data_IF_486528973512
#
_entry.id   IF_486528973512
#
_cell.length_a   1.000
_cell.length_b   1.000
_cell.length_c   1.000
_cell.angle_alpha   90.00
_cell.angle_beta   90.00
_cell.angle_gamma   90.00
#
_symmetry.space_group_name_H-M   'P 1'
#
loop_
_entity.id
_entity.type
_entity.pdbx_description
1 polymer ?
#
# COMPACT_ATOMS: atom_id res chain seq x y z
N UNK A 1 48.08 -0.66 8.31
CA UNK A 1 46.49 -1.60 9.33
C UNK A 1 45.51 -0.67 9.20
N UNK A 2 45.40 0.27 9.77
CA UNK A 2 44.32 1.06 9.81
C UNK A 2 42.97 1.43 9.32
N UNK A 3 43.07 1.10 7.49
CA UNK A 3 42.75 1.78 6.45
C UNK A 3 41.33 0.17 6.00
N UNK A 4 42.28 -0.79 5.99
CA UNK A 4 41.32 -2.15 6.01
C UNK A 4 40.70 -2.23 6.98
N UNK A 5 40.86 -1.96 8.23
CA UNK A 5 39.97 -1.86 9.29
C UNK A 5 38.52 -1.11 9.28
N UNK A 6 38.98 0.16 8.87
CA UNK A 6 37.92 1.13 8.49
C UNK A 6 36.24 0.41 7.18
N UNK A 7 37.17 0.20 6.30
CA UNK A 7 36.80 -0.64 4.98
C UNK A 7 35.82 -1.65 5.04
N UNK A 8 36.29 -2.58 6.29
CA UNK A 8 35.55 -3.82 6.86
C UNK A 8 34.45 -3.41 7.74
N UNK A 9 34.52 -2.31 8.21
CA UNK A 9 33.42 -1.94 9.22
C UNK A 9 32.41 -0.88 8.77
N UNK A 10 33.08 -0.37 7.73
CA UNK A 10 31.81 0.25 6.44
C UNK A 10 31.18 -0.81 5.47
N UNK A 11 31.98 -2.08 5.41
CA UNK A 11 30.81 -3.00 4.85
C UNK A 11 30.12 -4.01 5.41
N UNK A 12 30.65 -4.23 7.26
CA UNK A 12 29.70 -4.51 8.17
C UNK A 12 28.51 -3.72 8.55
N UNK A 13 28.42 -2.38 8.47
CA UNK A 13 27.64 -1.95 8.92
C UNK A 13 26.53 -1.75 7.50
N UNK A 14 27.25 -1.77 6.06
CA UNK A 14 26.45 -1.94 5.06
C UNK A 14 25.09 -3.00 5.30
N UNK A 15 25.95 -3.93 5.45
CA UNK A 15 25.35 -5.40 5.76
C UNK A 15 24.21 -5.43 6.91
N UNK A 16 24.19 -4.58 7.81
CA UNK A 16 23.50 -4.70 8.94
C UNK A 16 21.94 -3.38 8.60
N UNK A 17 22.33 -2.67 7.36
CA UNK A 17 20.91 -1.75 7.40
C UNK A 17 20.21 -2.71 6.00
N UNK A 18 20.42 -3.72 5.92
CA UNK A 18 19.55 -4.67 4.75
C UNK A 18 18.56 -5.59 5.71
N UNK A 19 18.53 -6.02 7.44
CA UNK A 19 17.70 -6.77 7.78
C UNK A 19 16.26 -5.49 8.03
N UNK A 20 15.61 -5.24 6.59
CA UNK A 20 13.98 -5.18 6.40
C UNK A 20 13.23 -5.20 8.07
N UNK A 21 13.27 -3.65 8.15
CA UNK A 21 12.15 -3.33 9.14
C UNK A 21 10.72 -3.25 8.97
N UNK A 22 10.63 -3.37 7.83
CA UNK A 22 9.20 -3.10 7.17
C UNK A 22 8.16 -4.09 7.95
N UNK A 23 8.21 -5.53 8.41
CA UNK A 23 7.03 -6.51 8.03
C UNK A 23 6.95 -6.26 9.98
N UNK A 24 7.84 -5.93 10.70
CA UNK A 24 7.86 -6.03 12.32
C UNK A 24 6.44 -4.87 13.19
N UNK A 25 6.14 -4.16 11.82
CA UNK A 25 5.52 -2.78 12.36
C UNK A 25 4.06 -3.25 12.02
N UNK A 26 3.83 -4.07 11.02
CA UNK A 26 2.45 -4.73 10.99
C UNK A 26 2.01 -5.80 11.97
N UNK A 27 0.81 -5.91 12.45
CA UNK A 27 -0.19 -6.63 13.14
C UNK A 27 -0.24 -7.89 12.50
N UNK A 28 -0.02 -8.49 13.57
CA UNK A 28 -0.72 -10.34 12.73
C UNK A 28 -1.89 -10.63 11.95
N UNK A 29 -1.99 -11.20 11.41
CA UNK A 29 -3.20 -11.17 10.44
C UNK A 29 -3.44 -10.25 9.82
N UNK A 30 -2.86 -9.23 8.99
CA UNK A 30 -3.51 -7.76 8.70
C UNK A 30 -2.32 -8.03 7.05
N UNK A 31 -2.81 -7.55 6.00
CA UNK A 31 -1.82 -7.00 4.97
C UNK A 31 -2.68 -5.27 4.38
N UNK A 32 -1.24 -5.08 4.44
CA UNK A 32 -1.37 -3.45 3.61
C UNK A 32 -1.50 -3.54 2.06
N UNK A 33 -2.46 -2.58 1.85
CA UNK A 33 -2.80 -2.50 0.21
C UNK A 33 -1.37 -1.94 -0.28
N UNK A 34 -1.23 -2.78 -1.32
CA UNK A 34 0.12 -2.78 -1.93
C UNK A 34 0.36 -1.70 -3.29
N UNK A 35 -0.91 -2.34 -4.09
CA UNK A 35 -0.89 -2.15 -5.19
C UNK A 35 -2.37 -2.64 -5.79
N UNK A 36 -3.42 -1.72 -6.79
CA UNK A 36 -4.43 -1.86 -7.26
C UNK A 36 -4.20 -2.22 -8.87
N UNK A 37 -4.79 -3.37 -9.07
CA UNK A 37 -5.03 -3.49 -10.30
C UNK A 37 -6.02 -3.40 -11.44
N UNK A 38 -6.55 -2.79 -12.08
CA UNK A 38 -8.14 -2.53 -13.13
C UNK A 38 -7.50 -3.40 -14.37
N UNK A 39 -8.05 -4.95 -14.18
CA UNK A 39 -7.40 -5.60 -15.29
C UNK A 39 -8.76 -5.57 -16.40
N UNK A 40 -8.06 -5.42 -17.15
CA UNK A 40 -10.07 -5.59 -19.08
C UNK A 40 -9.49 -6.29 -19.76
N UNK A 41 -10.22 -7.48 -19.77
CA UNK A 41 -10.26 -8.75 -20.96
C UNK A 41 -11.04 -8.31 -22.37
N UNK A 42 -11.93 -6.93 -22.43
CA UNK A 42 -12.42 -6.33 -23.59
C UNK A 42 -11.50 -5.65 -24.29
N UNK A 43 -12.02 -5.76 -26.08
CA UNK A 43 -11.23 -5.44 -27.02
C UNK A 43 -11.44 -4.06 -27.35
N UNK A 44 -12.87 -3.28 -27.32
CA UNK A 44 -13.50 -2.22 -27.55
C UNK A 44 -13.46 -1.24 -25.81
N UNK A 45 -13.42 -0.27 -25.76
CA UNK A 45 -14.63 0.58 -24.65
C UNK A 45 -14.20 1.78 -24.76
N UNK A 46 -16.15 2.06 -24.61
CA UNK A 46 -16.25 3.52 -24.39
C UNK A 46 -16.23 4.17 -23.44
N UNK A 47 -14.80 3.27 -22.40
CA UNK A 47 -15.00 3.56 -20.84
C UNK A 47 -13.88 3.36 -20.78
N UNK A 48 -12.59 4.34 -19.88
CA UNK A 48 -11.64 4.24 -19.61
C UNK A 48 -11.09 3.65 -18.14
N UNK A 49 -9.93 2.93 -18.27
CA UNK A 49 -9.47 1.99 -17.01
C UNK A 49 -9.44 3.32 -15.73
N UNK A 50 -8.97 4.45 -16.39
CA UNK A 50 -9.24 5.71 -15.01
C UNK A 50 -10.80 5.57 -14.27
N UNK A 51 -11.26 5.38 -15.19
CA UNK A 51 -12.91 5.45 -15.09
C UNK A 51 -13.34 4.82 -13.23
N UNK A 52 -12.89 3.23 -13.92
CA UNK A 52 -12.81 2.32 -13.20
C UNK A 52 -12.09 2.46 -11.82
N UNK A 53 -11.14 2.85 -11.99
CA UNK A 53 -9.99 2.99 -10.84
C UNK A 53 -10.40 4.04 -9.62
N UNK A 54 -11.44 5.28 -10.36
CA UNK A 54 -11.90 5.94 -9.28
C UNK A 54 -12.70 4.86 -8.45
N UNK A 55 -13.56 3.93 -8.28
CA UNK A 55 -14.23 3.34 -7.32
C UNK A 55 -13.05 2.52 -6.09
N UNK A 56 -11.92 2.42 -6.69
CA UNK A 56 -11.05 1.75 -6.32
C UNK A 56 -10.66 2.44 -4.64
N UNK A 57 -11.59 1.73 -3.84
CA UNK A 57 -11.73 2.61 -2.20
C UNK A 57 -10.35 2.05 -1.28
N UNK A 58 -9.59 1.57 -1.31
CA UNK A 58 -8.48 0.73 -0.43
C UNK A 58 -7.27 1.37 -1.48
N UNK A 59 -6.59 2.93 -1.11
CA UNK A 59 -5.57 3.11 -1.82
C UNK A 59 -4.10 3.19 -0.87
N UNK A 60 -3.01 2.24 -1.78
CA UNK A 60 -1.84 1.99 -1.17
C UNK A 60 -1.37 3.36 -0.56
N UNK A 61 -1.03 3.37 0.57
CA UNK A 61 -0.06 4.44 1.35
C UNK A 61 1.01 4.97 0.11
N UNK A 62 1.31 6.43 0.23
CA UNK A 62 2.33 6.55 -0.86
C UNK A 62 4.31 6.19 0.05
N UNK A 63 4.54 5.90 -1.25
CA UNK A 63 6.29 5.26 -0.83
C UNK A 63 6.77 6.00 -2.10
N UNK A 64 8.16 6.79 -1.19
CA UNK A 64 8.97 7.38 -2.26
C UNK A 64 9.82 6.40 -1.81
N UNK A 65 10.73 6.06 -3.70
CA UNK A 65 11.80 5.21 -3.18
C UNK A 65 12.11 3.94 -3.39
N UNK A 66 10.67 3.05 -3.43
CA UNK A 66 10.28 1.94 -3.03
C UNK A 66 10.35 1.60 -1.04
N UNK A 67 10.29 3.37 -0.60
CA UNK A 67 10.41 3.10 1.16
C UNK A 67 9.02 3.67 1.63
N UNK A 68 7.98 3.12 1.94
CA UNK A 68 7.15 3.99 2.63
C UNK A 68 7.32 4.26 3.86
N UNK A 69 7.72 5.79 3.92
CA UNK A 69 8.68 6.81 4.91
C UNK A 69 7.43 7.39 5.79
N UNK A 70 6.09 8.00 5.23
CA UNK A 70 5.09 8.09 6.24
C UNK A 70 4.63 7.19 6.65
N UNK A 71 4.35 5.86 6.23
CA UNK A 71 3.73 4.72 7.10
C UNK A 71 4.78 4.32 8.20
N UNK A 72 6.24 4.18 8.51
CA UNK A 72 7.00 3.44 8.85
C UNK A 72 6.89 4.93 10.10
N UNK A 73 7.35 6.20 9.81
CA UNK A 73 6.77 7.56 10.54
C UNK A 73 5.59 7.38 11.82
N UNK A 74 4.24 6.96 10.70
CA UNK A 74 3.59 6.47 11.80
C UNK A 74 3.90 5.66 12.57
N UNK A 75 3.74 4.70 12.59
CA UNK A 75 4.53 3.55 13.14
C UNK A 75 4.93 3.28 14.38
N UNK A 76 5.91 4.40 14.16
CA UNK A 76 7.08 5.05 15.46
C UNK A 76 6.51 5.96 16.44
N UNK A 77 6.19 6.76 15.70
CA UNK A 77 5.51 7.89 16.43
C UNK A 77 3.90 7.98 16.81
N UNK A 78 3.34 6.94 16.69
CA UNK A 78 1.52 6.64 17.03
C UNK A 78 1.19 6.70 18.71
N UNK A 79 2.47 6.44 19.12
CA UNK A 79 2.57 5.49 20.36
C UNK A 79 2.96 6.86 21.42
N UNK A 80 3.41 8.30 20.75
CA UNK A 80 4.09 9.11 21.34
C UNK A 80 4.06 10.12 21.44
N UNK A 81 2.34 10.69 20.63
CA UNK A 81 1.89 11.71 20.43
C UNK A 81 1.17 12.37 22.14
N UNK A 82 1.23 11.66 22.59
CA UNK A 82 0.96 12.37 24.29
C UNK A 82 2.31 13.70 24.26
N UNK A 83 3.25 13.46 23.75
CA UNK A 83 4.40 14.94 23.83
C UNK A 83 3.87 15.95 22.37
N UNK A 84 3.56 17.10 22.29
CA UNK A 84 3.03 17.73 21.00
C UNK A 84 4.31 17.58 19.96
N UNK A 85 5.60 17.66 19.82
CA UNK A 85 6.20 17.23 18.90
C UNK A 85 6.01 16.33 18.33
N UNK A 86 6.23 15.06 18.78
CA UNK A 86 6.01 13.46 18.12
C UNK A 86 4.60 13.90 17.30
N UNK A 87 3.33 14.36 18.12
CA UNK A 87 2.01 14.59 17.79
C UNK A 87 1.98 15.59 16.42
N UNK A 88 2.80 16.81 16.05
CA UNK A 88 2.90 17.16 14.75
C UNK A 88 3.61 16.49 14.25
N UNK A 89 4.26 15.35 14.33
CA UNK A 89 5.01 15.02 13.23
C UNK A 89 4.20 13.56 12.21
N UNK A 90 3.56 13.15 13.25
CA UNK A 90 2.61 12.07 13.08
C UNK A 90 1.34 13.00 12.10
N UNK A 91 0.94 14.03 12.79
CA UNK A 91 -0.02 14.78 11.74
C UNK A 91 0.13 14.84 10.23
N UNK A 92 1.62 15.47 10.58
CA UNK A 92 2.28 16.30 9.27
C UNK A 92 2.67 15.80 8.31
N UNK A 93 3.43 14.41 8.42
CA UNK A 93 4.34 13.42 7.54
C UNK A 93 3.80 12.06 8.14
N UNK A 94 3.33 11.48 8.95
CA UNK A 94 2.59 10.40 9.52
C UNK A 94 1.78 9.38 8.09
N UNK A 95 0.93 8.49 7.80
CA UNK A 95 0.38 8.22 6.91
C UNK A 95 -0.25 7.09 7.87
N UNK A 96 -1.72 7.02 7.95
CA UNK A 96 -2.50 5.50 8.78
C UNK A 96 -1.52 4.54 7.90
N UNK A 97 -1.71 3.36 8.01
CA UNK A 97 -1.57 1.68 7.62
C UNK A 97 -3.24 1.63 6.77
N UNK A 98 -3.06 1.58 5.38
CA UNK A 98 -4.30 0.81 4.36
C UNK A 98 -4.46 -0.32 4.77
N UNK A 99 -5.18 -1.68 5.31
CA UNK A 99 -5.35 -2.97 5.43
C UNK A 99 -6.36 -3.14 4.87
N UNK A 100 -5.77 -4.18 3.56
CA UNK A 100 -6.83 -4.73 3.08
C UNK A 100 -7.76 -5.83 3.57
N UNK A 101 -8.84 -5.27 3.08
CA UNK A 101 -10.13 -5.58 3.42
C UNK A 101 -11.11 -5.70 2.36
N UNK A 102 -11.56 -7.41 2.18
CA UNK A 102 -12.09 -7.85 1.54
C UNK A 102 -13.67 -7.09 0.77
N UNK A 103 -14.22 -7.14 1.86
CA UNK A 103 -15.58 -6.18 1.63
C UNK A 103 -16.04 -5.35 1.15
N UNK A 104 -14.32 -4.20 1.16
CA UNK A 104 -14.09 -2.77 0.66
C UNK A 104 -13.70 -3.36 -1.10
N UNK A 105 -12.71 -4.07 -1.56
CA UNK A 105 -12.92 -4.72 -2.35
C UNK A 105 -14.18 -4.85 -2.90
N UNK A 106 -14.77 -5.61 -2.74
CA UNK A 106 -16.34 -6.28 -2.79
C UNK A 106 -16.63 -5.18 -3.42
N UNK A 107 -17.04 -4.20 -2.73
CA UNK A 107 -18.06 -2.88 -2.63
C UNK A 107 -17.20 -2.06 -3.97
N UNK A 108 -15.85 -1.84 -4.13
CA UNK A 108 -15.25 -1.67 -5.38
C UNK A 108 -16.01 -2.20 -6.75
N UNK A 109 -15.59 -3.49 -6.83
CA UNK A 109 -16.13 -4.16 -7.97
C UNK A 109 -17.75 -4.33 -8.08
N UNK A 110 -18.57 -4.13 -7.25
CA UNK A 110 -19.96 -3.44 -7.37
C UNK A 110 -20.13 -2.29 -8.05
N UNK A 111 -19.18 -1.43 -7.06
CA UNK A 111 -19.71 0.50 -7.40
C UNK A 111 -18.88 0.11 -9.18
N UNK A 112 -18.20 -0.28 -9.54
CA UNK A 112 -17.51 -0.71 -11.11
C UNK A 112 -18.19 -1.48 -12.16
N UNK A 113 -19.28 -2.02 -11.42
CA UNK A 113 -20.42 -3.34 -12.52
C UNK A 113 -21.73 -2.10 -12.32
N UNK A 114 -22.01 -1.32 -11.12
CA UNK A 114 -23.16 -0.62 -11.77
C UNK A 114 -22.48 0.68 -12.56
N UNK A 115 -21.63 1.66 -12.79
CA UNK A 115 -21.07 2.23 -13.61
C UNK A 115 -21.10 1.09 -15.31
N UNK A 116 -20.47 0.00 -15.03
CA UNK A 116 -20.73 -0.30 -16.33
C UNK A 116 -22.11 -0.36 -16.87
N UNK A 117 -23.20 -1.10 -16.11
CA UNK A 117 -24.42 -0.84 -16.79
C UNK A 117 -24.97 0.27 -17.21
N UNK A 118 -24.16 1.41 -16.44
CA UNK A 118 -25.06 2.70 -16.59
C UNK A 118 -24.47 3.43 -17.91
N UNK A 119 -23.23 2.57 -18.56
CA UNK A 119 -22.76 2.89 -19.44
C UNK A 119 -22.67 2.10 -21.01
N UNK A 120 -23.68 1.29 -20.50
CA UNK A 120 -24.52 0.62 -21.68
C UNK A 120 -23.91 -0.92 -21.87
N UNK A 121 -22.48 -1.78 -20.71
CA UNK A 121 -22.02 -2.93 -20.65
C UNK A 121 -22.80 -3.48 -19.91
N UNK A 122 -24.67 -3.83 -20.04
CA UNK A 122 -25.53 -5.05 -18.83
C UNK A 122 -25.23 -6.11 -18.36
N UNK A 123 -24.14 -7.24 -19.41
CA UNK A 123 -23.63 -8.50 -19.20
C UNK A 123 -22.03 -8.68 -18.84
N UNK A 124 -21.87 -7.12 -18.64
CA UNK A 124 -20.10 -6.92 -17.49
C UNK A 124 -20.26 -7.57 -16.33
N UNK A 125 -19.03 -7.97 -16.00
CA UNK A 125 -18.92 -9.04 -14.48
C UNK A 125 -17.55 -8.93 -14.10
N UNK A 126 -17.75 -7.77 -12.75
CA UNK A 126 -16.32 -7.47 -11.90
C UNK A 126 -15.81 -8.54 -11.04
N UNK A 127 -14.83 -8.94 -11.05
CA UNK A 127 -14.28 -9.66 -9.79
C UNK A 127 -12.86 -8.71 -8.77
N UNK A 128 -13.27 -8.54 -7.82
CA UNK A 128 -11.80 -8.11 -7.10
C UNK A 128 -11.53 -10.18 -6.52
N UNK A 129 -9.69 -9.64 -7.00
CA UNK A 129 -9.06 -10.95 -6.69
C UNK A 129 -7.88 -10.45 -6.05
N UNK A 130 -7.28 -10.80 -4.30
CA UNK A 130 -6.13 -10.39 -4.00
C UNK A 130 -5.11 -11.44 -3.77
N UNK A 131 -4.02 -11.09 -4.09
CA UNK A 131 -2.97 -11.88 -3.72
C UNK A 131 -2.15 -11.15 -3.04
N UNK A 132 -1.63 -11.85 -1.74
CA UNK A 132 -0.80 -11.81 -0.63
C UNK A 132 0.72 -12.48 -0.94
N UNK A 133 1.21 -11.03 -1.06
CA UNK A 133 2.82 -11.85 -1.04
C UNK A 133 3.51 -11.20 0.40
N UNK A 134 3.33 -12.11 1.23
CA UNK A 134 4.80 -11.53 2.92
C UNK A 134 2.95 -10.87 3.69
N UNK A 135 3.48 -9.81 3.37
CA UNK A 135 2.30 -8.95 4.15
C UNK A 135 1.88 -7.88 3.64
N UNK A 136 2.33 -7.77 2.36
CA UNK A 136 1.28 -6.97 1.03
C UNK A 136 0.19 -7.91 0.34
N UNK A 137 -0.68 -7.00 0.00
CA UNK A 137 -1.82 -7.29 -0.94
C UNK A 137 -1.75 -6.21 -1.96
N UNK A 138 -1.85 -7.01 -2.72
CA UNK A 138 -2.25 -6.79 -4.21
C UNK A 138 -3.42 -7.05 -4.80
N UNK A 139 -4.51 -6.03 -5.53
CA UNK A 139 -5.71 -6.16 -5.35
C UNK A 139 -6.20 -5.90 -6.84
#
# INVERSE_FOLDING_TARGET
MSQGLKLILLLIISQLIVSCTARRLIPEGNYIVHKNTVELNAKKEGFSRSDLAAFVGQRPNKSFLGVRFPLWVYYQTNNKTDKKFWKWINEKVGSPPVYYEEGTAEAAANQMTRYLNNVGYFNSKVVSQAKIVRFKAEV
#
